data_IF_153893177776
#
_entry.id   IF_153893177776
#
_cell.length_a   1.000
_cell.length_b   1.000
_cell.length_c   1.000
_cell.angle_alpha   90.00
_cell.angle_beta   90.00
_cell.angle_gamma   90.00
#
_symmetry.space_group_name_H-M   'P 1'
#
loop_
_entity.id
_entity.type
_entity.pdbx_description
1 polymer ?
#
# COMPACT_ATOMS: atom_id res chain seq x y z
N UNK A 1 6.96 12.66 -6.46
CA UNK A 1 6.59 13.44 -8.04
C UNK A 1 5.44 12.56 -8.69
N UNK A 2 4.79 13.30 -10.06
CA UNK A 2 4.06 12.74 -10.88
C UNK A 2 4.51 11.67 -11.99
N UNK A 3 4.40 10.77 -12.16
CA UNK A 3 5.15 10.23 -13.18
C UNK A 3 4.09 9.73 -14.39
N UNK A 4 4.21 9.50 -15.73
CA UNK A 4 3.51 9.48 -16.88
C UNK A 4 2.17 8.66 -16.29
N UNK A 5 1.95 8.10 -15.66
CA UNK A 5 1.02 6.87 -15.42
C UNK A 5 -0.03 8.11 -14.55
N UNK A 6 0.09 9.35 -14.62
CA UNK A 6 -0.48 10.00 -13.01
C UNK A 6 -0.82 11.53 -14.00
N UNK A 7 -0.18 11.67 -15.68
CA UNK A 7 -0.56 12.68 -16.04
C UNK A 7 -1.53 13.59 -15.81
N UNK A 8 -2.67 13.18 -15.76
CA UNK A 8 -3.90 14.18 -15.35
C UNK A 8 -3.86 14.52 -14.26
N UNK A 9 -3.08 14.64 -13.03
CA UNK A 9 -2.85 15.27 -11.74
C UNK A 9 -1.99 16.40 -12.27
N UNK A 10 -1.33 16.37 -13.41
CA UNK A 10 -0.67 17.79 -13.57
C UNK A 10 -1.62 18.90 -13.50
N UNK A 11 -1.03 20.00 -13.04
CA UNK A 11 -2.02 21.33 -12.90
C UNK A 11 -0.77 22.54 -13.33
N UNK A 12 -0.90 23.71 -13.94
CA UNK A 12 0.22 24.79 -14.46
C UNK A 12 -0.55 25.85 -13.02
N UNK A 13 0.36 26.14 -12.65
CA UNK A 13 0.27 27.31 -11.92
C UNK A 13 -0.73 28.29 -11.99
N UNK A 14 -1.18 28.24 -11.24
CA UNK A 14 -2.54 29.50 -11.24
C UNK A 14 -1.82 31.07 -10.90
N UNK A 15 -0.51 30.97 -10.30
CA UNK A 15 -0.05 32.21 -9.93
C UNK A 15 1.01 32.35 -11.36
N UNK A 16 0.89 34.23 -11.65
CA UNK A 16 2.53 34.18 -12.87
C UNK A 16 3.49 34.04 -12.51
N UNK A 17 4.01 34.38 -10.95
CA UNK A 17 5.49 33.85 -10.86
C UNK A 17 6.14 32.85 -10.59
N UNK A 18 4.74 31.63 -10.59
CA UNK A 18 5.75 30.36 -10.02
C UNK A 18 5.50 29.32 -11.46
N UNK A 19 5.95 28.51 -11.44
CA UNK A 19 6.61 27.88 -12.61
C UNK A 19 6.32 26.07 -12.12
N UNK A 20 5.80 25.62 -12.71
CA UNK A 20 5.54 23.99 -11.78
C UNK A 20 6.28 23.03 -13.06
N UNK A 21 7.46 22.49 -12.75
CA UNK A 21 8.23 21.53 -13.58
C UNK A 21 7.74 20.15 -12.76
N UNK A 22 8.20 19.07 -13.71
CA UNK A 22 7.81 17.42 -13.19
C UNK A 22 8.44 16.92 -14.26
N UNK A 23 9.92 16.66 -13.25
CA UNK A 23 10.78 15.91 -13.50
C UNK A 23 10.42 14.33 -14.01
N UNK A 24 9.50 13.55 -13.39
CA UNK A 24 9.51 12.42 -14.05
C UNK A 24 8.90 12.16 -15.52
N UNK A 25 7.82 13.64 -15.62
CA UNK A 25 7.16 13.59 -17.21
C UNK A 25 7.90 14.21 -18.11
N UNK A 26 9.36 15.15 -17.72
CA UNK A 26 10.20 15.60 -19.02
C UNK A 26 10.87 14.56 -19.08
N UNK A 27 11.25 13.65 -18.34
CA UNK A 27 11.65 12.17 -18.02
C UNK A 27 11.22 11.16 -18.96
N UNK A 28 10.11 11.15 -19.17
CA UNK A 28 9.25 10.09 -19.60
C UNK A 28 9.33 8.92 -18.97
N UNK A 29 9.60 9.19 -17.52
CA UNK A 29 9.27 8.00 -16.97
C UNK A 29 7.95 7.63 -15.91
N UNK A 30 7.26 6.20 -16.17
CA UNK A 30 6.52 5.84 -15.24
C UNK A 30 6.59 5.54 -13.73
N UNK A 31 5.56 5.11 -13.18
CA UNK A 31 6.06 3.88 -11.99
C UNK A 31 7.12 3.00 -12.33
N UNK A 32 6.78 2.29 -12.92
CA UNK A 32 7.84 1.13 -13.55
C UNK A 32 8.96 1.42 -13.63
N UNK A 33 9.27 2.23 -14.78
CA UNK A 33 10.61 3.36 -14.31
C UNK A 33 11.45 3.39 -13.39
N UNK A 34 10.53 4.75 -12.33
CA UNK A 34 10.65 4.51 -10.94
C UNK A 34 11.64 3.62 -10.58
N UNK A 35 10.61 2.20 -10.03
CA UNK A 35 11.25 1.34 -9.39
C UNK A 35 12.12 0.69 -10.08
N UNK A 36 12.84 0.54 -11.31
CA UNK A 36 13.78 -0.04 -12.08
C UNK A 36 14.88 0.77 -12.07
N UNK A 37 14.97 2.05 -11.66
CA UNK A 37 15.36 3.09 -11.44
C UNK A 37 16.27 2.49 -10.16
N UNK A 38 15.44 2.46 -9.18
CA UNK A 38 16.10 2.31 -7.76
C UNK A 38 16.81 1.06 -7.93
N UNK A 39 16.27 0.00 -8.59
CA UNK A 39 16.69 -1.56 -8.42
C UNK A 39 18.55 -1.41 -9.16
N UNK A 40 18.70 -0.48 -10.32
CA UNK A 40 19.34 -0.57 -10.84
C UNK A 40 20.78 0.14 -9.99
N UNK A 41 20.59 0.92 -8.66
CA UNK A 41 20.96 1.78 -8.12
C UNK A 41 21.03 0.87 -6.54
N UNK A 42 20.43 -0.28 -6.79
CA UNK A 42 20.74 -0.90 -5.18
C UNK A 42 19.99 0.03 -3.88
N UNK A 43 18.75 0.67 -4.56
CA UNK A 43 17.90 0.73 -3.39
C UNK A 43 16.99 -0.20 -3.29
N UNK A 44 16.49 0.04 -1.92
CA UNK A 44 15.50 -0.90 -1.09
C UNK A 44 14.26 -0.33 -2.21
N UNK A 45 13.28 -1.34 -2.58
CA UNK A 45 11.91 -0.86 -2.98
C UNK A 45 11.49 -0.39 -1.72
N UNK A 46 10.81 0.70 -2.06
CA UNK A 46 10.14 1.36 -0.92
C UNK A 46 8.60 0.83 -0.78
N UNK A 47 8.42 1.02 0.70
CA UNK A 47 6.83 0.41 1.12
C UNK A 47 6.25 1.13 0.75
N UNK A 48 4.93 1.26 0.46
CA UNK A 48 3.53 1.94 0.43
C UNK A 48 3.41 2.70 1.42
N UNK A 49 3.39 4.67 1.02
CA UNK A 49 3.62 5.35 2.24
C UNK A 49 2.32 5.73 2.47
N UNK A 50 1.43 4.58 2.71
CA UNK A 50 -0.06 5.14 3.16
C UNK A 50 -0.14 5.33 4.92
N UNK A 51 -0.52 6.14 5.47
CA UNK A 51 -0.89 6.34 6.92
C UNK A 51 -1.56 5.09 7.82
N UNK A 52 -0.80 5.17 9.03
CA UNK A 52 -1.84 3.49 9.66
C UNK A 52 -2.97 3.61 9.70
N UNK A 53 -3.69 4.80 9.67
CA UNK A 53 -5.46 4.45 9.57
C UNK A 53 -5.72 4.33 7.99
N UNK A 54 -4.80 4.21 7.14
CA UNK A 54 -5.64 4.02 5.88
C UNK A 54 -6.36 2.99 5.60
N UNK A 55 -7.80 3.24 5.33
CA UNK A 55 -8.48 1.91 4.69
C UNK A 55 -7.94 1.00 3.63
N UNK A 56 -7.32 1.64 2.84
CA UNK A 56 -6.50 1.00 1.56
C UNK A 56 -5.31 0.22 2.25
N UNK A 57 -4.72 0.06 2.84
CA UNK A 57 -3.93 -1.35 3.34
C UNK A 57 -4.43 -2.60 3.00
N UNK A 58 -3.84 -3.42 2.40
CA UNK A 58 -4.03 -4.84 2.23
C UNK A 58 -3.97 -5.96 3.35
N UNK A 59 -4.48 -6.80 3.00
CA UNK A 59 -4.37 -8.20 4.36
C UNK A 59 -2.56 -8.15 4.67
N UNK A 60 -1.81 -8.13 3.52
CA UNK A 60 -0.22 -8.44 3.68
C UNK A 60 -0.09 -7.51 4.71
N UNK A 61 -0.32 -5.98 4.25
CA UNK A 61 0.84 -4.55 4.92
C UNK A 61 -0.37 -4.70 6.91
N UNK A 62 -1.75 -5.13 6.92
CA UNK A 62 -2.04 -5.23 8.25
C UNK A 62 -1.26 -6.32 8.91
N UNK A 63 -1.14 -7.60 8.19
CA UNK A 63 -0.31 -8.58 8.85
C UNK A 63 0.75 -7.86 8.94
N UNK A 64 1.46 -7.75 8.33
CA UNK A 64 3.12 -7.40 8.59
C UNK A 64 3.17 -5.95 9.52
N UNK A 65 1.71 -5.12 9.23
CA UNK A 65 2.05 -4.04 10.90
C UNK A 65 1.82 -4.80 12.38
N UNK A 66 0.93 -6.06 12.17
CA UNK A 66 0.43 -6.54 13.33
C UNK A 66 1.99 -7.21 13.96
N UNK A 67 2.59 -7.86 12.97
CA UNK A 67 3.47 -8.94 13.17
C UNK A 67 5.11 -8.29 13.57
N UNK A 68 4.88 -7.05 12.88
CA UNK A 68 6.75 -6.27 12.96
C UNK A 68 6.35 -5.37 14.06
N UNK A 69 5.61 -4.63 14.05
CA UNK A 69 4.73 -3.45 14.85
C UNK A 69 3.60 -3.22 15.15
N UNK A 70 4.02 -3.98 17.07
CA UNK A 70 3.14 -3.84 17.82
C UNK A 70 2.17 -2.51 18.30
N UNK A 71 3.58 -1.56 17.93
CA UNK A 71 3.02 -0.20 18.69
C UNK A 71 1.89 0.60 17.61
N UNK A 72 2.76 0.03 16.23
CA UNK A 72 1.65 1.02 15.33
C UNK A 72 0.18 -0.34 14.70
N UNK A 73 0.30 -1.35 15.55
CA UNK A 73 -0.67 -2.72 15.71
C UNK A 73 -1.91 -1.88 16.53
N UNK A 74 -1.49 -1.66 17.74
CA UNK A 74 -2.40 -1.13 18.74
C UNK A 74 -2.60 0.58 17.57
N UNK A 75 -2.30 1.42 17.86
CA UNK A 75 -2.66 2.84 16.65
C UNK A 75 -3.50 2.24 16.50
N UNK A 76 -3.39 1.69 15.18
CA UNK A 76 -4.16 1.07 14.02
C UNK A 76 -5.55 0.41 14.40
N UNK A 77 -5.52 -0.23 15.47
CA UNK A 77 -6.77 -0.48 15.94
C UNK A 77 -7.42 0.40 16.99
N UNK A 78 -6.81 1.50 17.70
CA UNK A 78 -7.53 2.49 17.87
C UNK A 78 -8.37 3.59 16.97
N UNK A 79 -7.58 3.69 16.23
CA UNK A 79 -7.99 4.33 15.00
C UNK A 79 -9.29 3.75 14.47
N UNK A 80 -9.18 2.41 14.38
CA UNK A 80 -10.33 1.73 13.74
C UNK A 80 -11.72 1.64 14.51
N UNK A 81 -11.32 2.13 16.21
CA UNK A 81 -12.10 2.10 16.62
C UNK A 81 -13.44 3.18 16.95
N UNK A 82 -12.02 4.14 17.10
CA UNK A 82 -12.41 5.93 16.80
C UNK A 82 -13.35 6.51 15.88
N UNK A 83 -13.51 5.66 14.67
CA UNK A 83 -13.88 6.14 13.11
C UNK A 83 -15.14 5.35 13.59
N UNK A 84 -15.23 4.80 14.26
CA UNK A 84 -16.88 3.95 13.79
C UNK A 84 -17.72 4.49 13.88
N UNK A 85 -18.09 5.62 14.18
CA UNK A 85 -18.66 6.59 14.09
C UNK A 85 -18.70 7.85 14.15
N UNK A 86 -17.64 8.06 14.03
CA UNK A 86 -16.73 9.56 14.59
C UNK A 86 -16.90 10.35 13.14
N UNK A 87 -17.74 9.99 11.95
CA UNK A 87 -17.09 10.62 10.71
C UNK A 87 -19.13 11.43 10.63
N UNK A 88 -19.14 12.77 10.57
CA UNK A 88 -19.95 13.68 10.23
C UNK A 88 -20.85 13.10 9.27
N UNK A 89 -22.02 12.90 8.87
CA UNK A 89 -22.83 12.43 7.41
C UNK A 89 -22.84 10.78 7.24
N UNK A 90 -22.10 10.08 8.65
CA UNK A 90 -21.62 8.86 8.36
C UNK A 90 -23.29 8.20 9.15
N UNK A 91 -24.25 7.52 8.39
CA UNK A 91 -25.09 6.80 9.41
C UNK A 91 -24.71 5.26 9.53
N UNK A 92 -23.66 4.95 8.62
CA UNK A 92 -23.34 3.50 8.86
C UNK A 92 -21.95 3.47 9.81
N UNK A 93 -21.77 2.42 10.76
CA UNK A 93 -20.42 1.55 11.37
C UNK A 93 -19.10 1.88 10.18
N UNK A 94 -18.32 2.44 10.40
CA UNK A 94 -16.94 2.81 9.72
C UNK A 94 -15.52 1.28 10.36
N UNK A 95 -15.22 1.08 9.21
CA UNK A 95 -14.27 0.26 9.56
C UNK A 95 -13.31 -0.14 8.66
N UNK A 96 -11.74 0.00 9.02
CA UNK A 96 -10.39 -0.14 8.36
C UNK A 96 -10.14 -1.15 7.45
N UNK A 97 -10.84 -2.23 8.09
CA UNK A 97 -10.66 -3.63 6.79
C UNK A 97 -11.84 -3.45 5.70
N UNK A 98 -11.94 -4.19 4.64
CA UNK A 98 -12.65 -3.85 3.42
C UNK A 98 -13.88 -4.93 4.05
N UNK A 99 -13.29 -6.35 4.82
CA UNK A 99 -14.59 -7.23 5.47
C UNK A 99 -15.73 -6.48 6.11
N UNK A 100 -15.52 -5.11 6.65
CA UNK A 100 -16.54 -4.47 7.75
C UNK A 100 -16.60 -5.17 8.72
N UNK A 101 -15.33 -5.06 9.77
CA UNK A 101 -15.33 -6.30 10.52
C UNK A 101 -14.05 -5.12 11.59
N UNK A 102 -14.28 -5.44 12.69
CA UNK A 102 -13.24 -4.73 13.62
C UNK A 102 -11.70 -4.83 12.82
N UNK A 103 -10.66 -4.25 13.07
CA UNK A 103 -9.65 -4.51 12.61
C UNK A 103 -8.67 -5.28 13.63
N UNK A 104 -9.24 -5.60 14.63
CA UNK A 104 -8.84 -6.72 15.80
C UNK A 104 -9.48 -7.93 15.03
N UNK A 105 -10.61 -8.35 14.60
CA UNK A 105 -11.00 -9.72 14.19
C UNK A 105 -11.15 -10.45 12.72
N UNK A 106 -10.52 -9.08 12.25
CA UNK A 106 -9.97 -9.25 10.59
C UNK A 106 -9.58 -10.77 10.21
N UNK A 107 -9.61 -11.51 9.30
CA UNK A 107 -9.18 -12.41 9.20
C UNK A 107 -7.69 -12.31 8.44
N UNK A 108 -6.81 -11.80 8.27
CA UNK A 108 -5.24 -11.87 8.21
C UNK A 108 -4.82 -13.29 7.85
N UNK A 109 -5.62 -14.25 7.69
CA UNK A 109 -4.17 -15.31 7.12
C UNK A 109 -3.83 -15.52 5.92
N UNK A 110 -3.23 -16.14 5.54
CA UNK A 110 -2.65 -16.62 4.69
C UNK A 110 -3.23 -17.83 3.46
N UNK A 111 -3.17 -18.45 2.02
CA UNK A 111 -3.48 -19.32 1.98
C UNK A 111 -3.01 -20.83 2.26
N UNK A 112 -1.51 -20.44 2.54
CA UNK A 112 -0.48 -21.52 3.35
C UNK A 112 -1.28 -21.73 4.91
N UNK A 113 -1.26 -20.50 5.70
CA UNK A 113 -2.24 -20.84 6.58
C UNK A 113 -3.81 -21.77 6.74
N UNK A 114 -4.59 -21.89 5.63
CA UNK A 114 -5.44 -22.22 4.77
C UNK A 114 -5.09 -24.28 4.24
N UNK A 115 -4.12 -24.42 4.05
CA UNK A 115 -3.20 -25.67 3.66
C UNK A 115 -3.08 -25.78 2.06
N UNK A 116 -3.22 -24.30 1.87
CA UNK A 116 -2.57 -24.19 -0.06
C UNK A 116 -1.09 -24.44 0.45
N UNK A 117 -0.65 -25.63 0.29
CA UNK A 117 1.31 -25.25 -0.21
C UNK A 117 1.46 -24.51 -1.52
N UNK A 118 2.56 -23.71 -0.80
CA UNK A 118 3.43 -23.10 -1.93
C UNK A 118 4.07 -23.63 -2.89
N UNK A 119 2.76 -23.78 -3.96
CA UNK A 119 3.22 -24.00 -5.57
C UNK A 119 4.54 -24.00 -5.75
N UNK A 120 5.25 -22.71 -6.01
CA UNK A 120 6.50 -22.18 -6.33
C UNK A 120 7.70 -22.26 -5.42
N UNK A 121 7.63 -22.78 -4.32
CA UNK A 121 8.47 -22.59 -3.09
C UNK A 121 9.80 -23.67 -3.44
N UNK A 122 9.66 -24.19 -4.44
CA UNK A 122 10.84 -24.93 -5.26
C UNK A 122 10.75 -24.45 -7.22
N UNK A 123 10.54 -23.25 -7.30
CA UNK A 123 10.92 -22.98 -8.66
C UNK A 123 12.46 -22.67 -8.95
N UNK A 124 12.96 -22.43 -8.11
CA UNK A 124 14.65 -21.94 -7.80
C UNK A 124 14.95 -22.94 -7.51
N UNK A 125 14.75 -24.16 -7.55
CA UNK A 125 15.46 -25.64 -7.22
C UNK A 125 15.69 -25.83 -8.70
N UNK A 126 15.17 -25.71 -10.24
CA UNK A 126 15.76 -25.74 -11.48
C UNK A 126 15.44 -27.55 -11.65
N UNK A 127 14.82 -27.88 -11.25
CA UNK A 127 13.99 -29.20 -11.99
C UNK A 127 13.48 -28.93 -12.75
N UNK A 128 14.23 -29.10 -13.99
CA UNK A 128 13.74 -29.36 -15.14
C UNK A 128 13.49 -30.95 -15.54
N UNK A 129 11.87 -30.99 -15.46
CA UNK A 129 11.58 -32.50 -15.83
C UNK A 129 11.50 -32.74 -17.44
N UNK A 130 12.89 -33.54 -17.14
CA UNK A 130 12.54 -34.43 -19.14
C UNK A 130 12.79 -34.05 -20.49
#
# INVERSE_FOLDING_TARGET
GISLDEVVRMKPSREAWQVNRWPLIERRMTRWDCLRWLDRHGYPRPPKSSCIGCPFHSDAMWRALRDHDAEGWRDAVTVDRAIRTGMRGMRAELYLHRSAVPLEQADLSTAADRGQQDLFANECEGLCGV
#
